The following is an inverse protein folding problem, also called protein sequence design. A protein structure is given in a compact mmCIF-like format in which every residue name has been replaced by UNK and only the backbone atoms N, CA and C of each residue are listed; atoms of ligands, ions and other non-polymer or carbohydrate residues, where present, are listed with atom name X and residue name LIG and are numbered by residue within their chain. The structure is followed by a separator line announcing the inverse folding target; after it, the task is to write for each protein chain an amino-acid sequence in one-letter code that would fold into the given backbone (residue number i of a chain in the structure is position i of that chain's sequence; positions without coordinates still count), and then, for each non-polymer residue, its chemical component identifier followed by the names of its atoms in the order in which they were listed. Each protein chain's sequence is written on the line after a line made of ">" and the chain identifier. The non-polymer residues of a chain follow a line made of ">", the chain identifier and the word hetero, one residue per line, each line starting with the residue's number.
data_IF_398300711640
#
_entry.id   IF_398300711640
#
_cell.length_a   1.000
_cell.length_b   1.000
_cell.length_c   1.000
_cell.angle_alpha   90.00
_cell.angle_beta   90.00
_cell.angle_gamma   90.00
#
_symmetry.space_group_name_H-M   'P 1'
#
loop_
_entity.id
_entity.type
_entity.pdbx_description
1 polymer ?
#
# COMPACT_ATOMS: atom_id res chain seq x y z
N UNK A 1 28.71 24.41 -0.73
CA UNK A 1 27.75 23.10 -0.55
C UNK A 1 26.43 23.99 -1.17
N UNK A 2 25.45 23.68 -2.04
CA UNK A 2 24.34 24.48 -2.22
C UNK A 2 23.62 24.40 -0.51
N UNK A 3 22.56 24.87 0.29
CA UNK A 3 21.94 24.69 1.40
C UNK A 3 20.64 23.97 1.13
N UNK A 4 20.70 23.30 1.61
CA UNK A 4 19.56 21.88 1.36
C UNK A 4 18.61 22.34 2.58
N UNK A 5 17.74 23.02 2.35
CA UNK A 5 16.54 23.32 2.51
C UNK A 5 15.06 22.32 3.09
N UNK A 6 14.86 22.29 4.23
CA UNK A 6 13.58 21.29 4.32
C UNK A 6 12.19 22.42 4.76
N UNK A 7 11.24 22.67 3.90
CA UNK A 7 10.03 22.71 3.94
C UNK A 7 8.72 22.09 3.94
N UNK A 8 7.72 22.97 3.82
CA UNK A 8 5.90 21.91 3.58
C UNK A 8 5.98 22.48 2.09
N UNK A 9 5.69 21.28 1.22
CA UNK A 9 5.39 21.36 0.49
C UNK A 9 4.09 22.28 0.17
N UNK A 10 3.76 22.88 -1.28
CA UNK A 10 2.80 23.91 -1.92
C UNK A 10 1.78 23.38 -2.93
N UNK A 11 0.85 23.60 -3.13
CA UNK A 11 0.38 22.98 -4.28
C UNK A 11 1.25 23.69 -5.63
N UNK A 12 1.93 25.13 -5.50
CA UNK A 12 2.94 24.88 -6.37
C UNK A 12 3.78 24.23 -6.75
N UNK A 13 4.01 23.37 -6.17
CA UNK A 13 4.88 22.17 -6.43
C UNK A 13 4.79 20.95 -7.03
N UNK A 14 3.57 20.98 -7.16
CA UNK A 14 3.23 19.54 -8.08
C UNK A 14 3.85 19.16 -9.32
N UNK A 15 3.91 19.78 -10.10
CA UNK A 15 4.81 19.82 -11.29
C UNK A 15 6.14 19.18 -10.92
N UNK A 16 6.80 20.19 -10.14
CA UNK A 16 8.62 19.59 -9.58
C UNK A 16 8.05 17.87 -9.02
N UNK A 17 7.52 17.85 -7.70
CA UNK A 17 6.89 16.47 -7.48
C UNK A 17 6.49 15.23 -8.41
N UNK A 18 5.57 15.64 -9.08
CA UNK A 18 5.60 15.03 -10.30
C UNK A 18 7.01 14.50 -10.73
N UNK A 19 7.84 15.46 -11.44
CA UNK A 19 9.22 14.94 -11.65
C UNK A 19 9.78 14.40 -11.26
N UNK A 20 10.11 14.67 -9.91
CA UNK A 20 10.93 13.88 -8.84
C UNK A 20 10.33 13.05 -9.41
N UNK A 21 8.99 12.15 -9.11
CA UNK A 21 8.47 10.76 -9.11
C UNK A 21 8.95 9.94 -10.43
N UNK A 22 8.93 10.80 -11.27
CA UNK A 22 9.43 10.10 -12.63
C UNK A 22 11.21 9.91 -12.69
N UNK A 23 11.58 10.91 -12.02
CA UNK A 23 13.57 10.97 -11.64
C UNK A 23 13.36 9.75 -10.44
N UNK A 24 12.89 9.15 -9.92
CA UNK A 24 12.60 7.88 -9.02
C UNK A 24 12.45 6.86 -9.50
N UNK A 25 12.89 6.18 -10.49
CA UNK A 25 11.69 4.59 -10.87
C UNK A 25 12.72 3.36 -9.88
N UNK A 26 11.64 3.09 -9.85
CA UNK A 26 11.91 1.38 -9.24
C UNK A 26 12.79 0.71 -10.52
N UNK A 27 14.21 0.73 -10.07
CA UNK A 27 15.12 -0.01 -11.29
C UNK A 27 14.69 -1.70 -10.64
N UNK A 28 15.03 -2.72 -11.87
CA UNK A 28 14.77 -4.30 -11.65
C UNK A 28 14.68 -4.69 -12.72
N UNK A 29 14.08 -6.14 -13.02
CA UNK A 29 13.93 -7.19 -14.23
C UNK A 29 12.56 -6.05 -14.91
N UNK A 30 11.55 -5.58 -14.09
CA UNK A 30 11.17 -4.75 -14.88
C UNK A 30 10.96 -3.38 -14.09
N UNK A 31 11.41 -2.28 -14.88
CA UNK A 31 11.73 -0.93 -14.50
C UNK A 31 10.67 -0.49 -14.72
N UNK A 32 10.08 0.69 -13.56
CA UNK A 32 8.66 1.35 -13.33
C UNK A 32 9.06 2.65 -12.85
N UNK A 33 8.05 3.53 -12.65
CA UNK A 33 7.66 4.58 -11.68
C UNK A 33 5.93 4.54 -11.21
N UNK A 34 5.88 4.81 -10.29
CA UNK A 34 4.33 4.59 -9.72
C UNK A 34 3.86 6.30 -9.84
N UNK A 35 3.31 6.66 -11.38
CA UNK A 35 2.88 7.39 -11.99
C UNK A 35 1.59 8.46 -11.23
N UNK A 36 1.63 9.71 -10.83
CA UNK A 36 0.76 10.56 -9.96
C UNK A 36 0.06 11.40 -10.78
N UNK A 37 0.18 11.31 -12.18
CA UNK A 37 -0.74 12.61 -12.82
C UNK A 37 -2.18 12.32 -12.94
N UNK A 38 -2.80 13.85 -12.71
CA UNK A 38 -2.44 15.19 -13.13
C UNK A 38 -1.63 15.85 -11.53
N UNK A 39 -2.17 15.26 -10.30
CA UNK A 39 -1.80 15.70 -8.71
C UNK A 39 -1.41 14.90 -7.94
N UNK A 40 -0.13 15.35 -7.75
CA UNK A 40 0.72 14.30 -6.78
C UNK A 40 0.03 14.27 -5.48
N UNK A 41 -0.68 15.21 -4.85
CA UNK A 41 -1.23 14.99 -3.51
C UNK A 41 -2.48 13.85 -3.01
N UNK A 42 -2.65 13.97 -4.08
CA UNK A 42 -4.26 12.89 -4.40
C UNK A 42 -3.76 11.63 -3.90
N UNK A 43 -2.57 10.62 -3.61
CA UNK A 43 -2.71 9.77 -2.87
C UNK A 43 -2.54 9.98 -1.64
N UNK A 44 -1.93 11.18 -0.89
CA UNK A 44 -1.78 11.78 0.13
C UNK A 44 -3.33 12.07 1.09
N UNK A 45 -3.72 12.75 0.34
CA UNK A 45 -5.27 12.73 0.83
C UNK A 45 -6.45 11.59 1.21
N UNK A 46 -6.42 10.38 0.41
CA UNK A 46 -6.79 9.32 0.13
C UNK A 46 -5.97 8.26 1.64
N UNK A 47 -4.88 8.98 1.49
CA UNK A 47 -4.26 8.15 3.35
C UNK A 47 -4.87 8.90 4.64
N UNK A 48 -5.49 9.99 4.52
CA UNK A 48 -5.53 10.58 5.64
C UNK A 48 -5.90 12.21 6.08
N UNK A 49 -7.08 12.61 6.58
CA UNK A 49 -7.17 13.90 6.28
C UNK A 49 -6.03 15.22 6.86
N UNK A 50 -5.04 14.33 7.68
CA UNK A 50 -4.27 15.43 7.85
C UNK A 50 -3.15 15.08 7.12
N UNK A 51 -1.96 15.63 6.27
CA UNK A 51 -0.87 14.85 5.65
C UNK A 51 -0.58 15.97 5.86
N UNK A 52 1.57 15.68 5.63
CA UNK A 52 2.32 16.60 5.06
C UNK A 52 3.15 16.52 4.77
N UNK A 53 3.75 16.68 3.29
CA UNK A 53 4.33 16.54 2.26
C UNK A 53 5.94 17.55 2.47
N UNK A 54 6.80 16.81 3.25
CA UNK A 54 7.99 17.31 3.38
C UNK A 54 8.95 17.49 2.07
N UNK A 55 9.44 18.36 1.19
CA UNK A 55 10.28 18.74 0.25
C UNK A 55 11.91 19.53 0.80
N UNK A 56 12.99 18.66 0.44
CA UNK A 56 14.26 19.32 0.32
C UNK A 56 14.48 20.03 -1.03
N UNK A 57 14.63 20.97 -0.78
CA UNK A 57 15.11 21.97 -2.09
C UNK A 57 17.06 22.41 -1.78
N UNK A 58 17.47 22.59 -3.13
CA UNK A 58 18.80 23.04 -3.54
C UNK A 58 18.86 23.59 -4.87
N UNK A 59 19.49 25.37 -4.80
CA UNK A 59 19.32 25.82 -5.81
C UNK A 59 17.80 25.95 -6.46
N UNK A 60 16.95 26.42 -5.62
CA UNK A 60 15.21 26.44 -6.02
C UNK A 60 15.06 25.41 -6.96
N UNK A 61 15.56 23.88 -6.62
CA UNK A 61 14.69 22.96 -7.17
C UNK A 61 14.23 22.13 -6.12
N UNK A 62 13.23 21.26 -5.90
CA UNK A 62 13.25 20.61 -5.47
C UNK A 62 14.19 19.01 -5.83
N UNK A 63 14.49 18.35 -4.57
CA UNK A 63 15.34 17.35 -4.87
C UNK A 63 14.98 16.16 -3.78
N UNK A 64 14.22 16.39 -2.78
CA UNK A 64 13.31 15.28 -2.34
C UNK A 64 12.17 15.61 -2.12
N UNK A 65 11.52 14.27 -1.77
CA UNK A 65 10.17 14.52 -0.71
C UNK A 65 10.37 13.22 -0.15
N UNK A 66 9.34 13.76 1.22
CA UNK A 66 8.86 12.53 2.07
C UNK A 66 7.28 13.11 2.18
N UNK A 67 6.36 11.78 2.86
CA UNK A 67 4.95 12.09 2.81
C UNK A 67 4.88 11.48 4.75
N UNK A 68 4.03 12.23 5.11
CA UNK A 68 3.82 11.93 6.33
C UNK A 68 2.44 11.74 6.83
N UNK A 69 1.63 11.43 6.83
CA UNK A 69 -0.36 10.97 7.46
C UNK A 69 -0.42 11.03 8.58
N UNK A 70 -1.52 11.68 9.21
CA UNK A 70 -1.92 11.36 10.24
C UNK A 70 -2.80 10.40 10.05
N UNK A 71 -2.81 8.91 11.25
CA UNK A 71 -3.57 7.90 11.25
C UNK A 71 -3.75 7.41 12.36
N UNK A 72 -5.27 7.18 12.63
CA UNK A 72 -5.99 6.46 13.77
C UNK A 72 -5.44 4.89 13.55
N UNK A 73 -4.94 4.29 14.74
CA UNK A 73 -4.52 3.09 14.18
C UNK A 73 -5.03 2.14 15.69
N UNK A 74 -5.58 0.77 16.08
CA UNK A 74 -5.13 0.09 16.61
C UNK A 74 -3.96 -0.74 17.68
N UNK A 75 -3.82 -0.46 18.95
CA UNK A 75 -2.77 -0.97 18.71
C UNK A 75 -2.79 -1.59 20.34
N UNK A 76 -2.37 -2.83 20.45
CA UNK A 76 -3.24 -3.45 21.33
C UNK A 76 -4.31 -3.68 21.90
N UNK A 77 -5.09 -3.30 20.78
CA UNK A 77 -7.01 -2.93 21.19
C UNK A 77 -7.18 -1.54 21.38
N UNK A 78 -6.04 -0.75 21.72
CA UNK A 78 -6.39 0.58 21.77
C UNK A 78 -6.04 1.56 20.89
N UNK A 79 -7.33 2.91 20.79
CA UNK A 79 -7.14 3.49 19.46
C UNK A 79 -5.81 4.62 19.29
N UNK A 80 -4.78 4.77 19.10
CA UNK A 80 -3.32 5.42 19.28
C UNK A 80 -3.51 6.24 17.42
N UNK A 81 -2.87 7.19 17.58
CA UNK A 81 -2.67 8.52 16.44
C UNK A 81 -1.31 7.83 16.18
N UNK A 82 -1.27 7.83 15.13
CA UNK A 82 0.38 7.68 14.32
C UNK A 82 0.64 8.18 12.79
N UNK A 83 2.21 8.77 13.06
CA UNK A 83 2.27 9.41 11.67
C UNK A 83 2.97 8.12 10.91
N UNK A 84 2.20 7.23 9.40
CA UNK A 84 2.55 6.91 8.70
C UNK A 84 3.56 7.52 7.38
N UNK A 85 4.21 7.04 7.51
CA UNK A 85 5.37 7.87 6.91
C UNK A 85 6.11 7.07 5.76
N UNK A 86 6.14 7.77 4.57
CA UNK A 86 6.34 6.97 3.34
C UNK A 86 7.11 7.95 2.20
N UNK A 87 6.56 7.40 0.76
CA UNK A 87 6.84 7.89 -0.49
C UNK A 87 7.89 8.86 -0.61
N UNK A 88 9.37 8.13 -0.01
CA UNK A 88 10.77 8.66 0.39
C UNK A 88 10.78 9.38 -1.53
N UNK A 89 11.51 10.17 -1.74
CA UNK A 89 12.15 10.02 -2.97
C UNK A 89 12.86 11.35 -2.68
N UNK A 90 14.50 10.77 -3.54
CA UNK A 90 15.86 11.87 -3.27
C UNK A 90 16.34 11.48 -4.32
N UNK A 91 16.37 12.69 -5.53
CA UNK A 91 16.78 12.93 -6.88
C UNK A 91 18.34 12.12 -6.85
N UNK A 92 18.51 11.34 -7.78
CA UNK A 92 19.71 10.44 -8.08
C UNK A 92 20.99 11.26 -7.82
N UNK A 93 21.01 12.77 -8.36
CA UNK A 93 22.12 13.37 -8.19
C UNK A 93 22.47 13.98 -7.06
N UNK A 94 21.72 13.61 -5.65
CA UNK A 94 21.26 13.71 -4.64
C UNK A 94 21.70 12.92 -3.44
N UNK A 95 21.60 11.95 -3.95
CA UNK A 95 21.75 10.90 -2.84
C UNK A 95 23.26 10.54 -2.46
N UNK A 96 23.38 10.38 -1.06
CA UNK A 96 24.68 10.44 -0.44
C UNK A 96 24.85 12.07 0.30
N UNK A 97 24.38 13.05 -0.78
CA UNK A 97 24.44 14.52 0.03
C UNK A 97 23.75 15.00 1.18
N UNK A 98 23.17 14.01 2.13
CA UNK A 98 23.19 14.71 3.24
C UNK A 98 21.22 14.81 3.45
N UNK A 99 20.72 14.88 2.40
CA UNK A 99 19.37 15.17 2.06
C UNK A 99 18.32 14.45 3.28
N UNK A 100 18.78 13.27 2.80
CA UNK A 100 17.73 12.29 3.94
C UNK A 100 18.28 12.57 6.03
N UNK A 101 19.28 13.00 5.68
CA UNK A 101 19.90 13.62 7.44
C UNK A 101 18.96 15.44 7.66
N UNK A 102 18.59 15.50 6.32
CA UNK A 102 17.83 16.86 6.48
C UNK A 102 16.57 16.83 6.70
N UNK A 103 16.23 15.54 6.04
CA UNK A 103 14.55 15.53 6.45
C UNK A 103 14.71 15.18 8.34
N UNK A 104 15.33 13.87 8.29
CA UNK A 104 15.49 13.23 9.57
C UNK A 104 15.60 14.32 10.46
N UNK A 105 16.29 15.50 10.86
CA UNK A 105 16.45 15.91 11.80
C UNK A 105 15.41 17.34 11.25
N UNK A 106 14.94 18.18 10.01
CA UNK A 106 14.68 19.46 10.12
C UNK A 106 12.91 19.20 10.00
N UNK A 107 12.56 17.62 9.55
CA UNK A 107 10.97 17.52 9.32
C UNK A 107 10.44 16.69 10.53
N UNK A 108 11.30 16.06 11.43
CA UNK A 108 11.08 15.90 12.55
C UNK A 108 10.58 17.20 12.95
N UNK A 109 11.24 17.69 13.72
CA UNK A 109 11.03 19.14 14.31
C UNK A 109 9.84 19.81 13.76
N UNK A 110 9.62 20.13 12.01
CA UNK A 110 8.18 20.65 12.20
C UNK A 110 7.08 20.00 12.70
N UNK A 111 7.14 18.46 12.28
CA UNK A 111 6.38 17.60 12.40
C UNK A 111 5.49 17.96 14.42
N UNK A 112 6.59 18.13 15.07
CA UNK A 112 6.50 18.00 16.33
C UNK A 112 6.04 19.81 17.04
N UNK A 113 6.83 20.47 16.05
CA UNK A 113 6.25 21.98 16.56
C UNK A 113 4.91 22.44 15.71
N UNK A 114 4.27 21.29 14.92
CA UNK A 114 2.63 21.32 14.51
C UNK A 114 2.02 20.71 15.52
N UNK A 115 2.03 20.47 16.80
CA UNK A 115 1.81 20.16 17.95
C UNK A 115 0.65 18.90 18.18
N UNK A 116 1.25 18.43 16.87
CA UNK A 116 0.05 16.73 16.91
C UNK A 116 0.53 15.79 18.34
N UNK A 117 1.76 15.90 18.82
CA UNK A 117 2.64 15.36 19.82
C UNK A 117 2.70 13.74 19.50
N UNK A 118 2.87 13.46 17.93
CA UNK A 118 2.62 11.97 18.44
C UNK A 118 4.20 11.54 17.45
N UNK A 119 4.51 10.19 18.64
CA UNK A 119 5.69 9.82 18.85
C UNK A 119 5.97 8.53 18.25
N UNK A 120 4.90 7.95 17.62
CA UNK A 120 5.15 6.57 17.02
C UNK A 120 4.38 6.52 15.42
N UNK A 121 6.06 6.35 14.54
CA UNK A 121 5.82 6.22 12.74
C UNK A 121 4.85 4.79 12.59
N UNK A 122 5.00 4.39 11.42
CA UNK A 122 4.42 3.62 10.52
C UNK A 122 5.51 3.58 9.06
N UNK A 123 6.35 2.65 8.39
CA UNK A 123 6.88 2.81 7.10
C UNK A 123 6.78 1.69 7.20
N UNK A 124 6.32 1.32 5.38
CA UNK A 124 6.24 0.17 4.67
C UNK A 124 7.54 0.49 3.53
N UNK A 125 8.73 -0.78 3.31
CA UNK A 125 10.09 -0.83 2.65
C UNK A 125 9.93 -1.86 1.59
N UNK A 126 9.76 -1.72 0.61
CA UNK A 126 9.79 -2.70 -0.01
C UNK A 126 11.42 -3.46 -0.05
N UNK A 127 11.49 -4.71 0.26
CA UNK A 127 12.75 -5.48 0.60
C UNK A 127 13.98 -5.55 -0.06
N UNK A 128 13.87 -5.46 -1.77
CA UNK A 128 14.95 -4.83 -2.70
C UNK A 128 15.05 -3.92 -2.95
N UNK A 129 14.50 -2.68 -1.98
CA UNK A 129 14.68 -1.26 -2.30
C UNK A 129 16.32 -1.38 -1.36
N UNK A 130 17.30 -0.77 -2.00
CA UNK A 130 18.53 0.02 -1.67
C UNK A 130 18.39 0.40 -0.12
N UNK A 131 17.64 1.19 -0.07
CA UNK A 131 17.39 2.25 0.58
C UNK A 131 16.61 1.34 2.37
N UNK A 132 16.57 0.44 1.85
CA UNK A 132 15.71 -0.53 3.30
C UNK A 132 17.20 -0.48 4.35
N UNK A 133 18.52 -1.19 3.49
CA UNK A 133 19.76 -0.89 4.50
C UNK A 133 20.23 0.45 4.92
N UNK A 134 20.23 1.23 4.37
CA UNK A 134 20.41 2.80 4.60
C UNK A 134 19.57 3.36 5.69
N UNK A 135 18.10 2.87 5.74
CA UNK A 135 17.46 3.51 6.80
C UNK A 135 17.11 2.63 7.78
N UNK A 136 17.26 1.72 7.80
CA UNK A 136 17.45 0.77 8.77
C UNK A 136 18.27 0.74 10.01
N UNK A 137 19.86 1.51 9.25
CA UNK A 137 21.12 1.41 9.96
C UNK A 137 21.01 2.38 11.14
N UNK A 138 22.12 1.97 12.00
CA UNK A 138 21.88 2.90 13.11
C UNK A 138 23.01 4.11 13.06
N UNK A 139 21.95 5.14 13.30
CA UNK A 139 23.10 6.74 13.01
C UNK A 139 22.06 7.37 14.03
N UNK A 140 22.96 8.03 15.17
CA UNK A 140 22.41 9.16 16.17
C UNK A 140 20.92 9.90 15.72
N UNK A 141 21.01 10.69 14.32
CA UNK A 141 19.96 11.22 14.22
C UNK A 141 19.00 10.01 13.82
N UNK A 142 18.98 9.15 12.89
CA UNK A 142 17.65 8.34 12.87
C UNK A 142 16.92 7.66 13.95
N UNK A 143 15.45 7.85 13.83
CA UNK A 143 14.34 7.02 14.81
C UNK A 143 15.10 5.40 14.69
N UNK A 144 14.36 4.91 15.84
CA UNK A 144 14.52 3.70 15.96
C UNK A 144 14.03 2.83 15.21
N UNK A 145 14.25 1.73 13.99
CA UNK A 145 13.46 1.15 13.08
C UNK A 145 13.22 -0.13 14.03
N UNK A 146 12.38 -0.08 14.71
CA UNK A 146 11.80 -1.48 15.19
C UNK A 146 10.89 -2.60 14.24
N UNK A 147 11.31 -3.67 13.56
CA UNK A 147 10.75 -4.87 12.95
C UNK A 147 9.39 -5.05 13.34
N UNK A 148 8.39 -4.60 12.46
CA UNK A 148 7.21 -5.48 12.70
C UNK A 148 6.60 -6.48 12.36
N UNK A 149 7.40 -7.04 10.88
CA UNK A 149 7.14 -8.02 10.13
C UNK A 149 7.04 -8.16 8.64
N UNK A 150 7.41 -9.09 7.69
CA UNK A 150 7.12 -9.07 6.34
C UNK A 150 6.19 -8.93 5.90
N UNK A 151 5.49 -8.29 4.41
CA UNK A 151 4.36 -8.10 4.08
C UNK A 151 5.03 -9.25 2.68
N UNK A 152 4.22 -10.36 2.40
CA UNK A 152 3.90 -10.67 0.96
C UNK A 152 3.21 -10.18 0.46
N UNK A 153 3.48 -9.46 -0.78
CA UNK A 153 2.38 -8.90 -1.70
C UNK A 153 2.31 -9.84 -3.09
N UNK A 154 1.05 -10.72 -3.04
CA UNK A 154 0.78 -11.54 -4.48
C UNK A 154 0.44 -10.51 -5.45
N UNK A 155 0.99 -10.34 -6.44
CA UNK A 155 0.49 -9.97 -7.97
C UNK A 155 -0.42 -11.56 -8.20
N UNK A 156 -1.88 -11.43 -8.50
CA UNK A 156 -2.23 -12.78 -8.54
C UNK A 156 -3.21 -12.50 -10.52
N UNK A 157 -2.45 -13.34 -11.18
CA UNK A 157 -2.80 -13.14 -12.78
C UNK A 157 -4.31 -13.77 -12.78
N UNK A 158 -4.86 -13.06 -13.33
CA UNK A 158 -6.00 -13.19 -13.86
C UNK A 158 -5.89 -14.17 -15.77
N UNK A 159 -5.65 -15.08 -14.87
CA UNK A 159 -5.57 -16.16 -16.40
C UNK A 159 -7.23 -17.36 -16.40
N UNK A 160 -7.05 -18.32 -15.59
CA UNK A 160 -8.07 -19.12 -15.14
C UNK A 160 -8.93 -19.15 -14.43
N UNK A 161 -10.44 -19.55 -14.57
CA UNK A 161 -11.18 -19.53 -13.43
C UNK A 161 -11.14 -20.51 -12.53
N UNK A 162 -11.47 -20.27 -11.11
CA UNK A 162 -11.66 -20.94 -10.38
C UNK A 162 -12.44 -21.63 -9.29
N UNK A 163 -12.66 -22.90 -9.41
CA UNK A 163 -13.53 -23.22 -8.30
C UNK A 163 -13.90 -23.06 -6.93
N UNK A 164 -15.01 -21.91 -6.89
CA UNK A 164 -15.40 -21.55 -5.37
C UNK A 164 -16.09 -22.93 -4.50
N UNK A 165 -15.62 -23.18 -3.62
CA UNK A 165 -15.93 -23.95 -2.27
C UNK A 165 -17.75 -23.77 -2.25
N UNK A 166 -18.44 -24.52 -2.15
CA UNK A 166 -19.75 -24.53 -2.46
C UNK A 166 -20.47 -24.00 -1.16
N UNK A 167 -20.25 -24.35 -0.07
CA UNK A 167 -20.22 -23.79 1.81
C UNK A 167 -20.22 -21.98 1.43
N UNK A 168 -19.23 -21.59 0.55
CA UNK A 168 -19.09 -19.86 0.80
C UNK A 168 -19.97 -19.64 -0.15
N UNK A 169 -21.69 -18.54 0.15
CA UNK A 169 -21.96 -17.41 -1.03
C UNK A 169 -21.10 -15.82 -0.98
N UNK A 170 -20.41 -16.32 -2.47
CA UNK A 170 -19.81 -14.98 -2.47
C UNK A 170 -20.69 -14.49 -3.27
N UNK A 171 -21.10 -12.68 -2.38
CA UNK A 171 -21.35 -11.98 -3.01
C UNK A 171 -21.29 -10.06 -3.19
N UNK A 172 -21.67 -9.41 -4.09
CA UNK A 172 -21.13 -7.56 -4.46
C UNK A 172 -22.45 -7.06 -2.85
N UNK A 173 -21.54 -6.34 -2.42
CA UNK A 173 -22.57 -5.37 -1.19
C UNK A 173 -23.49 -4.85 -2.13
N UNK A 174 -24.34 -4.40 -1.03
CA UNK A 174 -25.51 -3.36 -1.17
C UNK A 174 -25.44 -2.64 -0.06
N UNK A 175 -26.39 -2.02 0.25
CA UNK A 175 -26.73 -0.45 1.13
C UNK A 175 -27.20 -1.35 2.39
N UNK A 176 -27.78 -2.23 1.73
CA UNK A 176 -28.53 -3.37 3.64
C UNK A 176 -27.09 -4.05 4.27
N UNK A 177 -26.00 -4.39 3.74
CA UNK A 177 -24.97 -5.10 4.01
C UNK A 177 -23.78 -4.17 4.86
N UNK A 178 -23.88 -2.43 4.67
CA UNK A 178 -23.15 -2.03 5.58
C UNK A 178 -22.91 -2.11 7.28
N UNK A 179 -23.69 -1.88 7.68
CA UNK A 179 -23.91 -2.50 9.30
C UNK A 179 -22.67 -3.65 9.69
N UNK A 180 -23.44 -4.79 8.84
CA UNK A 180 -22.82 -6.25 9.01
C UNK A 180 -21.55 -5.89 8.08
N UNK A 181 -21.09 -5.02 7.64
CA UNK A 181 -19.34 -5.05 6.76
C UNK A 181 -18.45 -4.16 7.89
N UNK A 182 -19.36 -3.21 8.05
CA UNK A 182 -18.44 -2.23 9.52
C UNK A 182 -18.25 -3.04 10.42
N UNK A 183 -19.13 -3.46 10.78
CA UNK A 183 -19.05 -4.46 12.51
C UNK A 183 -17.97 -5.49 12.16
N UNK A 184 -18.07 -6.29 11.19
CA UNK A 184 -16.84 -7.30 10.49
C UNK A 184 -15.80 -6.40 10.86
N UNK A 185 -15.33 -5.67 9.80
CA UNK A 185 -14.20 -4.68 9.95
C UNK A 185 -13.31 -4.29 11.33
N UNK A 186 -14.52 -3.69 11.61
CA UNK A 186 -14.56 -3.16 13.45
C UNK A 186 -13.59 -4.27 13.87
N UNK A 187 -14.27 -4.87 14.18
CA UNK A 187 -14.39 -6.44 15.12
C UNK A 187 -12.59 -6.88 14.51
N UNK A 188 -12.33 -7.29 13.26
CA UNK A 188 -11.62 -7.90 12.41
C UNK A 188 -9.92 -6.96 12.85
N UNK A 189 -9.97 -5.59 12.56
CA UNK A 189 -9.25 -4.74 12.85
C UNK A 189 -8.53 -4.43 14.19
N UNK A 190 -9.57 -3.98 15.66
CA UNK A 190 -9.36 -4.51 16.55
C UNK A 190 -8.63 -4.91 17.18
N UNK A 191 -8.47 -6.61 16.51
CA UNK A 191 -7.49 -7.54 17.00
C UNK A 191 -6.19 -7.78 16.01
N UNK A 192 -5.77 -6.68 15.49
CA UNK A 192 -4.49 -6.43 14.78
C UNK A 192 -3.81 -5.53 15.08
N UNK A 193 -2.64 -5.62 14.90
CA UNK A 193 -1.80 -4.06 15.08
C UNK A 193 -1.29 -3.32 14.17
N UNK A 194 -1.77 -1.95 14.18
CA UNK A 194 -1.58 -1.04 13.29
C UNK A 194 -2.92 -0.90 12.05
N UNK A 195 -3.77 -1.63 12.48
CA UNK A 195 -5.16 -1.51 11.74
C UNK A 195 -5.51 -0.31 12.01
N UNK A 196 -5.77 -0.11 10.74
CA UNK A 196 -6.71 1.70 10.79
C UNK A 196 -7.74 1.82 11.60
N UNK A 197 -8.41 2.94 12.31
CA UNK A 197 -9.44 3.17 13.18
C UNK A 197 -10.28 3.07 11.96
N UNK A 198 -11.72 2.34 11.63
CA UNK A 198 -12.78 2.78 10.46
C UNK A 198 -13.67 3.03 11.37
N UNK A 199 -14.55 4.38 11.59
CA UNK A 199 -15.99 4.94 12.25
C UNK A 199 -16.85 4.30 11.38
N UNK A 200 -17.91 3.53 11.22
CA UNK A 200 -18.83 3.15 10.77
C UNK A 200 -19.72 4.40 10.26
N UNK A 201 -19.56 5.59 11.07
CA UNK A 201 -20.02 6.61 10.58
C UNK A 201 -19.70 7.65 9.71
N UNK A 202 -20.13 7.80 8.58
CA UNK A 202 -19.09 8.08 7.33
C UNK A 202 -18.41 7.20 6.05
N UNK A 203 -18.44 5.67 6.86
CA UNK A 203 -17.94 4.66 6.18
C UNK A 203 -18.04 4.91 4.94
N UNK A 204 -19.55 4.78 4.12
CA UNK A 204 -20.29 4.86 3.04
C UNK A 204 -20.03 6.00 2.23
N UNK A 205 -19.94 7.04 2.75
CA UNK A 205 -19.74 8.52 2.44
C UNK A 205 -17.84 8.46 1.74
N UNK A 206 -16.98 8.14 2.76
CA UNK A 206 -15.50 7.87 1.90
C UNK A 206 -15.02 7.05 1.20
N UNK A 207 -15.95 6.04 1.30
CA UNK A 207 -16.08 5.07 0.19
C UNK A 207 -16.39 5.74 -1.42
N UNK A 208 -17.65 6.53 -1.39
CA UNK A 208 -18.35 7.28 -2.36
C UNK A 208 -17.39 8.31 -2.76
N UNK A 209 -16.54 8.85 -1.90
CA UNK A 209 -15.88 10.26 -2.12
C UNK A 209 -14.29 9.47 -2.47
N UNK A 210 -13.88 7.71 -2.39
CA UNK A 210 -12.47 7.97 -3.28
C UNK A 210 -12.52 7.18 -4.28
N UNK A 211 -11.64 7.71 -5.27
CA UNK A 211 -11.91 7.76 -6.97
C UNK A 211 -11.72 6.29 -7.17
N UNK A 212 -12.25 5.46 -7.59
CA UNK A 212 -12.16 4.22 -8.34
C UNK A 212 -12.89 3.23 -7.09
N UNK A 213 -13.15 3.28 -5.99
CA UNK A 213 -13.75 2.78 -4.92
C UNK A 213 -15.52 2.95 -4.84
N UNK A 214 -16.16 2.23 -4.68
CA UNK A 214 -17.33 2.42 -4.54
C UNK A 214 -17.85 0.89 -3.60
N UNK A 215 -19.38 0.67 -3.65
CA UNK A 215 -19.93 0.42 -2.52
C UNK A 215 -19.79 -1.56 -3.03
N UNK A 216 -20.61 -1.10 -4.55
CA UNK A 216 -20.63 -2.47 -5.26
C UNK A 216 -18.92 -3.09 -6.25
N UNK A 217 -17.98 -2.88 -5.31
CA UNK A 217 -16.77 -3.22 -5.99
C UNK A 217 -16.44 -3.95 -4.45
N UNK A 218 -17.57 -4.14 -3.27
CA UNK A 218 -17.56 -4.84 -2.30
C UNK A 218 -17.58 -5.85 -2.55
N UNK A 219 -16.80 -7.31 -2.01
CA UNK A 219 -17.06 -8.70 -2.11
C UNK A 219 -17.12 -9.52 -0.67
N UNK A 220 -18.27 -9.85 -0.53
CA UNK A 220 -18.54 -10.33 1.12
C UNK A 220 -18.91 -11.96 0.74
N UNK A 221 -18.18 -12.81 1.59
CA UNK A 221 -18.64 -14.02 1.56
C UNK A 221 -19.32 -14.54 3.02
N UNK A 222 -20.41 -15.25 2.56
CA UNK A 222 -21.36 -15.70 3.81
C UNK A 222 -21.37 -16.99 3.86
N UNK A 223 -21.84 -17.29 5.07
CA UNK A 223 -21.78 -18.57 4.99
C UNK A 223 -23.21 -19.73 6.18
N UNK A 224 -24.25 -19.85 5.33
CA UNK A 224 -25.37 -19.75 6.05
C UNK A 224 -25.94 -18.40 6.36
N UNK A 225 -26.11 -17.50 5.66
CA UNK A 225 -26.47 -16.33 5.55
C UNK A 225 -25.68 -15.27 6.90
N UNK A 226 -24.10 -15.76 7.52
CA UNK A 226 -23.80 -14.79 8.39
C UNK A 226 -22.47 -14.63 7.65
N UNK A 227 -22.05 -13.24 7.17
CA UNK A 227 -21.03 -12.73 6.38
C UNK A 227 -19.59 -13.38 7.71
N UNK A 228 -18.83 -13.34 6.82
CA UNK A 228 -17.55 -14.28 7.42
C UNK A 228 -16.07 -13.48 6.94
N UNK A 229 -16.75 -12.91 5.71
CA UNK A 229 -15.15 -11.85 4.88
C UNK A 229 -15.30 -11.59 4.20
N UNK A 230 -14.77 -9.92 3.83
CA UNK A 230 -14.84 -9.19 2.98
C UNK A 230 -13.54 -8.72 2.26
N UNK A 231 -13.41 -8.11 0.83
CA UNK A 231 -12.36 -7.69 0.34
C UNK A 231 -13.18 -6.90 -0.70
N UNK A 232 -12.15 -5.61 -0.61
CA UNK A 232 -12.94 -4.45 -1.89
C UNK A 232 -11.97 -4.57 -3.32
N UNK A 233 -12.15 -4.72 -3.94
CA UNK A 233 -11.25 -4.14 -5.38
C UNK A 233 -11.26 -2.77 -5.51
N UNK A 234 -10.32 -1.97 -5.84
CA UNK A 234 -10.13 -0.71 -6.18
C UNK A 234 -8.88 -0.36 -6.93
N UNK A 235 -9.51 0.11 -7.80
CA UNK A 235 -9.05 0.57 -9.28
C UNK A 235 -8.37 2.28 -8.93
N UNK A 236 -7.31 2.05 -8.61
CA UNK A 236 -6.68 3.08 -8.60
C UNK A 236 -6.09 4.24 -9.73
N UNK A 237 -6.28 3.73 -11.08
CA UNK A 237 -5.40 4.28 -12.48
C UNK A 237 -5.89 5.33 -12.36
N UNK A 238 -6.80 6.26 -11.57
CA UNK A 238 -7.24 7.89 -12.22
C UNK A 238 -6.59 8.33 -11.14
N UNK A 239 -5.43 8.05 -10.33
CA UNK A 239 -4.99 8.96 -9.64
C UNK A 239 -3.27 8.30 -9.35
N UNK A 240 -2.63 7.04 -9.18
CA UNK A 240 -1.64 6.03 -9.14
C UNK A 240 -1.76 5.06 -10.31
N UNK A 241 -0.89 4.96 -11.15
CA UNK A 241 -0.94 4.69 -12.63
C UNK A 241 0.92 3.69 -12.27
N UNK A 242 1.24 2.41 -13.03
CA UNK A 242 1.89 1.87 -13.09
C UNK A 242 2.89 1.80 -14.63
N UNK A 243 3.77 3.13 -14.64
CA UNK A 243 4.68 3.28 -16.23
C UNK A 243 5.83 2.43 -16.10
N UNK A 244 5.69 1.20 -17.37
CA UNK A 244 6.64 0.55 -17.61
C UNK A 244 7.90 1.56 -18.56
N UNK A 245 9.09 1.40 -17.68
CA UNK A 245 10.12 2.44 -18.57
C UNK A 245 10.61 0.99 -19.19
N UNK A 246 11.00 -0.35 -18.86
CA UNK A 246 11.91 -1.41 -19.32
C UNK A 246 11.61 -2.25 -18.50
N UNK A 247 12.50 -3.71 -19.77
CA UNK A 247 12.47 -5.01 -19.23
C UNK A 247 13.55 -5.61 -19.36
N UNK A 248 14.52 -6.31 -18.30
CA UNK A 248 15.64 -6.62 -18.43
C UNK A 248 15.60 -7.88 -19.58
N UNK A 249 16.44 -8.33 -20.27
CA UNK A 249 16.82 -9.38 -21.29
C UNK A 249 15.90 -10.46 -21.42
N UNK A 250 16.19 -10.91 -20.12
CA UNK A 250 15.32 -12.25 -20.13
C UNK A 250 13.96 -12.08 -19.79
N UNK A 251 13.52 -10.94 -19.22
CA UNK A 251 11.99 -10.54 -18.72
C UNK A 251 11.37 -10.16 -20.08
N UNK A 252 12.34 -9.51 -21.18
CA UNK A 252 11.80 -9.03 -22.27
C UNK A 252 11.43 -10.55 -23.45
N UNK A 253 12.42 -11.64 -23.22
CA UNK A 253 11.73 -13.01 -23.77
C UNK A 253 11.09 -13.58 -23.12
N UNK A 254 10.71 -14.17 -21.95
CA UNK A 254 9.92 -14.45 -21.11
C UNK A 254 8.04 -13.80 -21.55
N UNK A 255 8.54 -12.30 -22.26
CA UNK A 255 7.08 -11.48 -22.30
C UNK A 255 6.80 -12.38 -24.06
N UNK A 256 7.54 -12.42 -24.88
CA UNK A 256 7.49 -12.87 -26.23
C UNK A 256 6.52 -14.34 -25.64
N UNK A 257 7.66 -15.36 -25.06
CA UNK A 257 6.28 -16.08 -24.81
C UNK A 257 5.10 -16.47 -24.62
N UNK A 258 5.10 -15.53 -23.50
CA UNK A 258 4.10 -15.37 -22.67
C UNK A 258 2.58 -14.63 -23.59
N UNK A 259 3.12 -13.71 -24.17
CA UNK A 259 2.30 -12.87 -25.13
C UNK A 259 1.86 -13.81 -26.50
N UNK A 260 2.95 -14.71 -26.87
CA UNK A 260 2.28 -15.81 -28.10
C UNK A 260 1.51 -16.75 -27.55
N UNK A 261 0.89 -17.56 -26.05
CA UNK A 261 0.10 -18.18 -25.38
C UNK A 261 -1.01 -17.49 -25.41
N UNK A 262 -0.44 -15.85 -24.78
CA UNK A 262 -1.85 -15.14 -24.28
C UNK A 262 -2.93 -15.40 -25.67
N UNK A 263 -2.85 -14.78 -26.45
CA UNK A 263 -3.46 -14.72 -27.77
C UNK A 263 -4.14 -16.25 -27.97
N UNK A 264 -3.66 -17.60 -27.74
CA UNK A 264 -3.95 -18.77 -27.87
C UNK A 264 -4.82 -18.97 -26.79
N UNK A 265 -4.83 -18.66 -25.61
CA UNK A 265 -5.85 -19.06 -24.87
C UNK A 265 -6.56 -17.87 -24.56
N UNK A 266 -6.41 -16.69 -24.78
CA UNK A 266 -7.26 -15.20 -24.71
C UNK A 266 -7.04 -14.50 -23.60
N UNK A 267 -5.66 -14.54 -23.22
CA UNK A 267 -5.45 -13.74 -22.31
C UNK A 267 -4.68 -12.11 -22.57
N UNK A 268 -4.65 -11.68 -21.72
CA UNK A 268 -4.15 -10.08 -22.11
C UNK A 268 -2.82 -10.28 -22.41
N UNK A 269 -2.13 -9.08 -23.22
CA UNK A 269 -0.31 -9.76 -23.62
C UNK A 269 0.05 -8.65 -22.35
N UNK A 270 1.32 -9.14 -21.84
CA UNK A 270 2.31 -8.45 -21.33
C UNK A 270 2.24 -6.74 -21.70
N UNK A 271 2.01 -5.48 -21.15
CA UNK A 271 2.09 -4.79 -21.77
C UNK A 271 3.79 -3.70 -22.51
N UNK A 272 4.00 -3.14 -23.35
CA UNK A 272 5.20 -2.74 -23.75
C UNK A 272 6.05 -1.34 -22.76
N UNK A 273 7.36 -1.38 -22.85
CA UNK A 273 7.74 0.09 -22.32
C UNK A 273 6.98 1.35 -22.56
N UNK A 274 6.83 2.08 -21.92
CA UNK A 274 5.89 3.25 -22.31
C UNK A 274 4.74 2.94 -22.17
N UNK A 275 4.22 1.96 -21.76
CA UNK A 275 2.70 1.99 -21.42
C UNK A 275 2.27 1.62 -20.13
N UNK A 276 0.97 1.93 -19.73
CA UNK A 276 0.52 1.59 -18.54
C UNK A 276 0.63 0.13 -18.10
N UNK A 277 0.71 -0.24 -16.54
CA UNK A 277 0.03 -1.66 -16.26
C UNK A 277 -1.12 -1.77 -15.70
N UNK A 278 -1.91 -2.17 -16.38
CA UNK A 278 -3.77 -2.52 -15.89
C UNK A 278 -3.67 -3.77 -14.55
N UNK A 279 -4.21 -2.90 -13.56
CA UNK A 279 -4.04 -3.85 -12.43
C UNK A 279 -5.19 -2.81 -11.29
N UNK A 280 -5.79 -3.86 -10.27
CA UNK A 280 -6.33 -3.35 -9.21
C UNK A 280 -5.98 -3.57 -7.96
N UNK A 281 -5.99 -3.28 -6.65
CA UNK A 281 -5.87 -3.96 -5.63
C UNK A 281 -6.83 -4.27 -4.94
N UNK A 282 -6.57 -5.30 -3.75
CA UNK A 282 -7.40 -5.27 -3.31
C UNK A 282 -7.46 -4.78 -1.18
N UNK A 283 -8.48 -3.99 -1.32
CA UNK A 283 -8.44 -3.12 0.46
C UNK A 283 -9.52 -3.65 1.01
N UNK A 284 -9.29 -3.47 2.43
CA UNK A 284 -9.96 -3.18 3.22
C UNK A 284 -10.49 -5.00 3.62
N UNK A 285 -9.16 -6.04 3.70
CA UNK A 285 -9.17 -7.22 3.79
C UNK A 285 -10.05 -7.34 5.18
N UNK A 286 -10.57 -8.35 5.72
CA UNK A 286 -11.49 -8.29 6.75
C UNK A 286 -11.85 -9.75 6.92
N UNK A 287 -11.19 -10.78 7.36
CA UNK A 287 -11.64 -12.18 6.91
C UNK A 287 -11.60 -12.92 8.81
N UNK A 288 -12.41 -13.35 8.99
CA UNK A 288 -13.34 -14.03 10.65
C UNK A 288 -12.23 -15.00 11.10
N UNK A 289 -11.69 -15.25 12.15
CA UNK A 289 -10.57 -15.70 12.56
C UNK A 289 -9.44 -16.04 11.60
N UNK A 290 -9.39 -15.30 10.55
CA UNK A 290 -7.94 -15.48 9.49
C UNK A 290 -8.48 -16.55 8.40
N UNK A 291 -9.87 -17.09 8.80
CA UNK A 291 -10.08 -18.84 7.94
C UNK A 291 -9.42 -18.03 6.43
N UNK A 292 -8.91 -19.11 5.82
CA UNK A 292 -8.09 -19.07 4.84
C UNK A 292 -8.87 -19.34 3.69
N UNK A 293 -9.78 -20.24 4.08
CA UNK A 293 -10.64 -20.32 3.39
C UNK A 293 -11.80 -19.40 2.61
N UNK A 294 -12.60 -19.11 3.53
CA UNK A 294 -13.13 -17.70 3.49
C UNK A 294 -12.47 -16.46 2.49
N UNK A 295 -10.84 -16.52 2.38
CA UNK A 295 -10.03 -15.96 1.67
C UNK A 295 -10.04 -16.34 0.40
N UNK A 296 -9.95 -17.14 0.30
CA UNK A 296 -9.68 -18.14 -1.17
C UNK A 296 -10.67 -18.31 -2.24
N UNK A 297 -11.62 -18.42 -0.97
CA UNK A 297 -13.39 -17.94 -2.20
C UNK A 297 -13.80 -16.40 -2.08
N UNK A 298 -13.05 -15.79 -1.80
CA UNK A 298 -13.44 -14.26 -2.08
C UNK A 298 -12.73 -13.77 -3.06
N UNK A 299 -11.08 -14.33 -2.94
CA UNK A 299 -10.11 -14.36 -4.37
C UNK A 299 -10.51 -14.74 -5.85
N UNK A 300 -11.14 -16.26 -5.50
CA UNK A 300 -11.51 -17.00 -6.51
C UNK A 300 -12.67 -15.66 -7.39
N UNK A 301 -13.86 -15.69 -6.36
CA UNK A 301 -14.76 -14.98 -7.00
C UNK A 301 -14.04 -13.63 -7.47
N UNK A 302 -13.35 -13.03 -7.02
CA UNK A 302 -12.97 -11.72 -7.67
C UNK A 302 -12.01 -12.03 -9.36
N UNK A 303 -11.16 -12.82 -9.02
CA UNK A 303 -10.66 -13.85 -10.28
C UNK A 303 -12.03 -14.23 -11.59
N UNK A 304 -12.57 -14.53 -11.17
CA UNK A 304 -13.69 -14.96 -11.88
C UNK A 304 -14.24 -14.14 -12.67
N UNK A 305 -14.88 -12.88 -11.85
CA UNK A 305 -15.89 -11.73 -12.48
C UNK A 305 -14.92 -10.98 -13.18
N UNK A 306 -13.69 -11.05 -12.73
CA UNK A 306 -12.52 -10.31 -13.54
C UNK A 306 -11.60 -10.71 -15.39
N UNK A 307 -11.79 -11.74 -15.30
CA UNK A 307 -10.82 -12.49 -16.07
C UNK A 307 -11.64 -12.06 -17.66
N UNK A 308 -12.34 -11.22 -17.93
CA UNK A 308 -12.77 -10.70 -18.75
C UNK A 308 -12.82 -9.17 -19.29
N UNK A 309 -12.17 -8.63 -17.84
CA UNK A 309 -11.95 -7.00 -18.10
C UNK A 309 -10.31 -7.04 -18.67
N UNK A 310 -9.73 -5.59 -18.14
CA UNK A 310 -8.88 -5.19 -18.86
C UNK A 310 -7.74 -5.21 -18.53
N UNK A 311 -8.11 -5.83 -16.68
CA UNK A 311 -6.82 -6.10 -15.76
C UNK A 311 -5.89 -7.07 -15.94
N UNK A 312 -4.66 -7.38 -15.95
CA UNK A 312 -3.76 -8.00 -15.32
C UNK A 312 -3.42 -9.03 -14.65
N UNK A 313 -3.33 -8.68 -13.52
CA UNK A 313 -3.35 -8.89 -12.35
C UNK A 313 -4.40 -7.75 -11.45
N UNK A 314 -4.25 -8.66 -10.03
CA UNK A 314 -4.68 -7.81 -8.77
C UNK A 314 -3.68 -7.76 -7.75
N UNK A 315 -3.23 -7.03 -6.78
CA UNK A 315 -2.40 -7.29 -5.66
C UNK A 315 -3.14 -7.15 -4.23
N UNK A 316 -2.75 -8.82 -3.72
CA UNK A 316 -3.18 -8.42 -2.57
C UNK A 316 -2.18 -8.42 -1.25
N UNK A 317 -1.74 -7.85 -0.15
CA UNK A 317 -0.72 -7.79 0.73
C UNK A 317 -1.45 -9.44 1.86
N UNK A 318 -0.36 -10.15 2.33
CA UNK A 318 -0.48 -10.90 3.46
C UNK A 318 0.44 -11.10 4.31
N UNK A 319 0.41 -10.91 5.38
CA UNK A 319 1.70 -11.33 6.61
C UNK A 319 2.67 -12.86 6.44
N UNK A 320 3.42 -12.61 6.11
CA UNK A 320 4.76 -14.12 5.98
C UNK A 320 4.44 -14.50 7.75
N UNK A 321 4.03 -15.82 7.25
CA UNK A 321 3.64 -16.77 8.42
C UNK A 321 1.74 -16.69 8.66
N UNK A 322 1.17 -16.02 8.35
CA UNK A 322 -0.43 -16.02 8.64
C UNK A 322 -1.40 -17.21 7.90
N UNK A 323 -2.06 -17.39 8.54
CA UNK A 323 -2.77 -18.73 7.97
C UNK A 323 -3.29 -18.47 6.90
N UNK A 324 -3.66 -17.32 6.71
CA UNK A 324 -4.19 -16.61 5.36
C UNK A 324 -3.10 -16.61 3.77
N UNK A 325 -1.67 -17.15 4.33
CA UNK A 325 -1.25 -17.34 2.81
C UNK A 325 -1.55 -18.43 2.51
N UNK A 326 -2.31 -19.60 2.86
CA UNK A 326 -2.91 -20.83 2.83
C UNK A 326 -4.26 -20.54 1.44
N UNK A 327 -4.36 -19.33 1.68
CA UNK A 327 -5.85 -19.22 0.42
C UNK A 327 -5.12 -18.80 -0.70
N UNK A 328 -3.63 -18.64 -1.04
CA UNK A 328 -3.16 -18.42 -2.17
C UNK A 328 -2.92 -19.63 -2.99
N UNK A 329 -3.11 -20.39 -2.37
CA UNK A 329 -2.60 -22.50 -2.86
C UNK A 329 -3.88 -22.14 -4.41
N UNK A 330 -2.63 -22.29 -5.66
CA UNK A 330 -3.48 -22.69 -6.92
C UNK A 330 -3.72 -21.75 -7.73
N UNK A 331 -3.47 -20.38 -7.04
CA UNK A 331 -2.93 -18.99 -7.44
C UNK A 331 -1.98 -18.89 -8.72
N UNK A 332 -2.09 -18.43 -9.68
CA UNK A 332 -0.83 -18.17 -10.55
C UNK A 332 0.00 -16.61 -9.85
N UNK A 333 0.55 -16.82 -9.11
CA UNK A 333 1.08 -15.26 -8.54
C UNK A 333 2.72 -15.26 -8.92
N UNK A 334 2.43 -13.69 -9.04
CA UNK A 334 4.01 -13.12 -8.58
C UNK A 334 4.11 -12.47 -7.25
N UNK A 335 5.53 -12.79 -6.27
CA UNK A 335 5.35 -12.27 -5.11
C UNK A 335 6.85 -11.16 -5.05
N UNK A 336 6.09 -10.11 -3.87
CA UNK A 336 7.84 -8.93 -3.52
C UNK A 336 7.42 -9.04 -2.29
N UNK A 337 8.29 -9.49 -1.38
CA UNK A 337 8.56 -8.74 0.29
C UNK A 337 8.58 -6.93 0.01
N UNK A 338 7.31 -6.62 1.17
CA UNK A 338 8.07 -5.33 2.12
C UNK A 338 7.94 -5.44 3.50
N UNK A 339 9.07 -4.49 3.91
CA UNK A 339 9.51 -4.25 5.79
C UNK A 339 8.36 -3.61 6.25
N UNK A 340 8.29 -4.14 6.94
CA UNK A 340 6.68 -2.90 8.06
C UNK A 340 7.70 -2.96 9.20
N UNK A 341 7.96 -1.41 9.85
CA UNK A 341 8.54 -1.03 10.67
C UNK A 341 7.99 0.11 11.63
N UNK A 342 7.95 -0.22 12.79
CA UNK A 342 7.38 1.59 13.72
C UNK A 342 8.72 1.81 13.73
N UNK A 343 8.71 3.21 13.33
CA UNK A 343 9.81 4.37 14.06
C UNK A 343 9.76 5.12 15.07
N UNK A 344 10.47 4.59 15.96
CA UNK A 344 10.37 5.46 17.31
C UNK A 344 11.30 6.75 17.19
N UNK A 345 11.16 7.98 17.68
CA UNK A 345 11.96 9.02 17.82
C UNK A 345 12.56 8.73 19.33
N UNK A 346 13.72 9.19 19.55
CA UNK A 346 14.59 8.86 20.99
C UNK A 346 13.52 9.40 22.02
N UNK A 347 13.97 8.84 22.88
CA UNK A 347 12.58 8.94 24.51
C UNK A 347 11.25 8.81 24.24
N UNK A 348 10.85 8.04 22.69
CA UNK A 348 9.62 7.59 22.78
C UNK A 348 9.07 6.98 23.94
N UNK A 349 7.55 7.51 24.27
CA UNK A 349 6.96 6.25 24.98
C UNK A 349 6.84 4.84 24.74
N UNK A 350 6.73 4.60 23.93
CA UNK A 350 6.72 3.18 22.97
C UNK A 350 7.61 2.79 23.11
N UNK A 351 8.98 2.68 23.37
CA UNK A 351 10.02 2.10 23.25
C UNK A 351 9.58 0.45 24.73
N UNK A 352 9.14 0.57 24.93
CA UNK A 352 8.71 -0.45 25.94
C UNK A 352 7.33 -1.24 25.44
N UNK A 353 6.84 -1.25 24.58
CA UNK A 353 5.85 -1.55 24.05
C UNK A 353 5.93 -3.08 23.33
N UNK A 354 5.66 -4.38 23.40
CA UNK A 354 5.59 -5.32 22.92
C UNK A 354 4.54 -4.92 21.56
N UNK A 355 4.88 -4.44 20.35
CA UNK A 355 4.60 -4.46 18.98
C UNK A 355 3.86 -5.86 18.60
N UNK A 356 4.36 -7.11 19.23
CA UNK A 356 4.40 -8.49 18.24
C UNK A 356 2.93 -9.24 18.94
N UNK A 357 2.43 -8.90 20.23
CA UNK A 357 1.40 -9.30 21.11
C UNK A 357 0.37 -9.63 19.95
N UNK A 358 -0.23 -9.18 19.05
CA UNK A 358 -1.13 -9.16 18.42
C UNK A 358 -0.59 -8.78 16.71
N UNK A 359 -1.34 -9.97 15.47
CA UNK A 359 -0.48 -9.83 14.41
C UNK A 359 -0.88 -9.00 13.63
N UNK A 360 0.59 -8.27 13.02
CA UNK A 360 0.19 -7.11 12.14
C UNK A 360 -0.88 -6.60 10.99
N UNK A 361 -1.88 -5.40 10.92
CA UNK A 361 -2.59 -5.51 9.76
C UNK A 361 -1.80 -5.01 8.89
N UNK A 362 -2.32 -5.42 7.53
CA UNK A 362 -1.57 -5.26 6.09
C UNK A 362 -2.91 -5.02 5.28
N UNK A 363 -2.44 -3.63 4.67
CA UNK A 363 -2.99 -3.40 3.60
C UNK A 363 -2.30 -2.48 2.67
N UNK A 364 -1.85 -2.60 1.42
CA UNK A 364 -0.66 -2.08 0.92
C UNK A 364 -1.48 -1.59 -0.34
N UNK A 365 -2.69 -1.29 -0.50
CA UNK A 365 -3.34 -0.24 -1.14
C UNK A 365 -3.10 1.38 -1.66
N UNK A 366 -3.01 1.66 0.05
CA UNK A 366 -2.66 2.70 0.10
C UNK A 366 -1.10 3.46 0.49
N UNK A 367 -0.44 2.10 -0.34
CA UNK A 367 1.06 2.17 0.39
C UNK A 367 1.96 3.08 -0.81
#
# INVERSE_FOLDING_TARGET
>A
MSSLQVRLAQDGDNQQLLQLTRDCPVLGPISFYQERDPRFFTLNELQGESYRVFVVESDNHIVGSVSCTLKWVYLNGLEVPIWYIGDLKIAPRMRGKGVLRSFVTQASRLLWETGAKVDLGLSLIVKTNPASRVLTGTRPYMPHFVPLGTIRNYAVHLLFPKKIDDRFQVTRATGQDIEAMTGLIRSAYAQKQFAPVIEPAGFLKKVEQTPGLGLHQFYLAKHQGRLLGLAAVWDQQVFKRIKILSFSPRVRLSRLFFNFFAKLFGFRPIPTPGSFLPYFYLTHVAIEGDDPAVLHALLSRIQNDHLKDSYLFFTVGLLQGSPLEQAMRGFFCHTFDTLAFALLPRGSRWEHVDFHRLPLHIDTALT
#
